data_IF_927711623725
#
_entry.id   IF_927711623725
#
_cell.length_a   1.000
_cell.length_b   1.000
_cell.length_c   1.000
_cell.angle_alpha   90.00
_cell.angle_beta   90.00
_cell.angle_gamma   90.00
#
_symmetry.space_group_name_H-M   'P 1'
#
loop_
_entity.id
_entity.type
_entity.pdbx_description
1 polymer ?
#
# COMPACT_ATOMS: atom_id res chain seq x y z
N UNK A 1 21.79 15.17 26.49
CA UNK A 1 21.33 16.71 25.84
C UNK A 1 20.99 16.05 23.91
N UNK A 2 20.19 15.32 23.65
CA UNK A 2 19.65 15.26 22.54
C UNK A 2 19.51 16.20 21.58
N UNK A 3 20.31 16.40 20.63
CA UNK A 3 20.05 17.75 19.44
C UNK A 3 19.10 17.16 19.06
N UNK A 4 17.68 17.45 18.76
CA UNK A 4 16.35 17.12 17.80
C UNK A 4 17.08 18.67 16.93
N UNK A 5 17.69 17.71 15.91
CA UNK A 5 17.55 17.71 14.18
C UNK A 5 16.73 18.69 13.91
N UNK A 6 16.03 19.59 13.35
CA UNK A 6 14.98 20.03 12.52
C UNK A 6 15.15 19.39 11.07
N UNK A 7 14.88 18.06 11.25
CA UNK A 7 14.47 17.79 9.82
C UNK A 7 14.10 18.77 8.65
N UNK A 8 14.74 19.74 8.39
CA UNK A 8 13.53 20.46 7.40
C UNK A 8 12.72 19.48 6.37
N UNK A 9 12.00 19.87 6.37
CA UNK A 9 10.76 19.02 4.77
C UNK A 9 11.84 19.28 3.91
N UNK A 10 12.19 18.18 3.50
CA UNK A 10 12.75 17.91 1.84
C UNK A 10 11.71 18.20 1.04
N UNK A 11 12.20 19.17 -0.33
CA UNK A 11 11.13 19.24 -1.36
C UNK A 11 11.42 18.35 -2.18
N UNK A 12 10.33 17.67 -2.11
CA UNK A 12 10.70 16.55 -3.06
C UNK A 12 10.16 17.21 -4.43
N UNK A 13 11.44 16.84 -5.27
CA UNK A 13 11.18 17.31 -6.54
C UNK A 13 10.79 16.03 -7.74
N UNK A 14 9.43 16.34 -8.55
CA UNK A 14 8.99 15.39 -9.43
C UNK A 14 9.72 15.82 -10.53
N UNK A 15 10.35 15.03 -11.32
CA UNK A 15 10.79 15.24 -13.00
C UNK A 15 9.58 14.90 -13.87
N UNK A 16 9.46 15.49 -14.88
CA UNK A 16 8.18 15.00 -15.86
C UNK A 16 9.13 13.88 -17.00
N UNK A 17 7.80 12.84 -16.72
CA UNK A 17 8.32 11.86 -17.85
C UNK A 17 7.61 11.17 -19.13
N UNK A 18 7.82 10.50 -19.69
CA UNK A 18 6.74 9.75 -21.08
C UNK A 18 7.12 8.52 -20.45
N UNK A 19 5.74 7.58 -20.91
CA UNK A 19 5.98 5.95 -21.41
C UNK A 19 5.50 5.67 -22.36
N UNK A 20 5.48 4.74 -23.19
CA UNK A 20 5.17 4.58 -24.15
C UNK A 20 4.65 3.28 -24.24
N UNK A 21 3.69 3.04 -24.53
CA UNK A 21 3.39 1.17 -24.93
C UNK A 21 2.34 0.84 -25.88
N UNK A 22 2.47 -0.08 -27.38
CA UNK A 22 1.73 -0.42 -27.98
C UNK A 22 0.75 0.70 -28.54
N UNK A 23 1.50 1.59 -28.38
CA UNK A 23 0.99 2.75 -29.45
C UNK A 23 0.39 4.15 -28.79
N UNK A 24 0.45 3.66 -27.35
CA UNK A 24 -0.18 4.37 -26.16
C UNK A 24 1.26 5.08 -25.72
N UNK A 25 0.80 6.55 -25.58
CA UNK A 25 1.43 7.14 -24.64
C UNK A 25 1.61 7.85 -23.46
N UNK A 26 1.34 7.53 -22.22
CA UNK A 26 1.30 8.34 -20.85
C UNK A 26 2.44 9.19 -20.55
N UNK A 27 2.37 10.65 -20.31
CA UNK A 27 2.63 11.06 -19.37
C UNK A 27 2.76 10.59 -18.04
N UNK A 28 4.07 11.03 -17.08
CA UNK A 28 3.94 10.86 -15.80
C UNK A 28 4.96 11.54 -15.00
N UNK A 29 4.73 11.61 -13.84
CA UNK A 29 5.81 12.21 -13.02
C UNK A 29 6.30 11.24 -11.79
N UNK A 30 8.17 11.96 -11.38
CA UNK A 30 8.64 10.95 -10.95
C UNK A 30 9.40 11.71 -9.67
N UNK A 31 9.19 10.99 -8.58
CA UNK A 31 10.38 11.21 -7.80
C UNK A 31 11.01 10.35 -6.98
N UNK A 32 11.99 10.58 -6.19
CA UNK A 32 12.87 9.46 -5.33
C UNK A 32 13.00 9.84 -4.05
N UNK A 33 13.05 9.56 -3.25
CA UNK A 33 13.45 9.39 -1.75
C UNK A 33 14.59 8.46 -1.33
N UNK A 34 15.51 8.95 -0.88
CA UNK A 34 16.98 8.42 -0.04
C UNK A 34 16.22 7.84 1.10
N UNK A 35 16.93 6.47 1.39
CA UNK A 35 16.55 5.98 2.35
C UNK A 35 17.70 4.20 2.36
N UNK A 36 17.43 3.50 3.22
CA UNK A 36 18.33 2.29 3.17
C UNK A 36 18.14 1.02 2.10
N UNK A 37 19.04 0.33 2.04
CA UNK A 37 19.03 -0.52 1.30
C UNK A 37 18.96 -0.48 -0.44
N UNK A 38 19.39 -1.65 -1.18
CA UNK A 38 19.62 -1.53 -2.64
C UNK A 38 18.96 -1.01 -3.51
N UNK A 39 17.61 -1.41 -3.33
CA UNK A 39 16.05 -1.69 -4.22
C UNK A 39 15.12 -0.56 -3.50
N UNK A 40 14.60 0.09 -4.30
CA UNK A 40 13.65 1.22 -3.86
C UNK A 40 12.03 0.43 -3.91
N UNK A 41 11.54 0.86 -2.68
CA UNK A 41 9.89 0.56 -2.55
C UNK A 41 9.23 1.37 -3.84
N UNK A 42 8.31 1.02 -4.99
CA UNK A 42 7.93 1.78 -6.10
C UNK A 42 6.55 1.74 -5.51
N UNK A 43 6.02 2.85 -5.41
CA UNK A 43 5.19 3.74 -4.86
C UNK A 43 4.00 4.28 -6.31
N UNK A 44 2.62 3.70 -6.94
CA UNK A 44 1.98 4.70 -7.56
C UNK A 44 1.12 5.44 -7.00
N UNK A 45 0.93 6.30 -7.48
CA UNK A 45 -0.86 7.47 -7.35
C UNK A 45 -1.29 7.58 -8.51
N UNK A 46 -2.92 7.19 -8.35
CA UNK A 46 -3.48 7.34 -9.12
C UNK A 46 -4.94 8.36 -9.20
N UNK A 47 -4.72 9.28 -10.36
CA UNK A 47 -5.60 10.98 -9.56
C UNK A 47 -7.05 10.21 -10.00
N UNK A 48 -8.04 11.46 -9.12
CA UNK A 48 -9.47 11.56 -9.71
C UNK A 48 -9.31 12.12 -10.69
N UNK A 49 -10.84 12.37 -10.89
CA UNK A 49 -11.17 12.90 -12.41
C UNK A 49 -11.25 14.15 -12.35
N UNK A 50 -10.94 15.16 -11.86
CA UNK A 50 -10.52 16.21 -12.37
C UNK A 50 -9.12 16.94 -12.52
N UNK A 51 -8.40 15.79 -12.18
CA UNK A 51 -6.81 15.79 -12.34
C UNK A 51 -6.43 14.98 -13.94
N UNK A 52 -7.80 14.93 -15.06
CA UNK A 52 -7.40 14.10 -16.49
C UNK A 52 -6.53 15.07 -17.24
N UNK A 53 -5.97 14.83 -17.96
CA UNK A 53 -4.99 15.70 -18.85
C UNK A 53 -4.29 15.08 -19.76
N UNK A 54 -2.87 15.77 -20.49
CA UNK A 54 -2.19 15.55 -21.09
C UNK A 54 -0.25 16.40 -20.50
N UNK A 55 -1.17 17.38 -20.06
CA UNK A 55 -0.04 18.85 -19.95
C UNK A 55 1.17 17.97 -18.81
N UNK A 56 1.07 16.83 -17.98
CA UNK A 56 1.93 16.32 -17.03
C UNK A 56 1.82 17.08 -15.82
N UNK A 57 1.11 18.28 -15.29
CA UNK A 57 0.94 19.25 -14.28
C UNK A 57 -0.42 18.62 -13.36
N UNK A 58 -1.66 18.58 -14.15
CA UNK A 58 -2.46 18.62 -13.07
C UNK A 58 -2.53 17.50 -12.15
N UNK A 59 -2.02 16.53 -12.42
CA UNK A 59 -2.20 15.57 -11.57
C UNK A 59 -1.45 15.67 -10.50
N UNK A 60 -0.71 16.49 -10.58
CA UNK A 60 -0.18 16.80 -9.16
C UNK A 60 -0.77 17.56 -8.15
N UNK A 61 -2.36 17.89 -9.02
CA UNK A 61 -2.85 18.70 -7.93
C UNK A 61 -3.68 18.06 -6.37
N UNK A 62 -3.56 16.66 -6.74
CA UNK A 62 -3.98 15.58 -5.46
C UNK A 62 -3.38 15.69 -4.75
N UNK A 63 -4.08 16.02 -3.03
CA UNK A 63 -3.44 15.61 -2.51
C UNK A 63 -2.57 15.07 -1.57
N UNK A 64 -3.10 13.92 -1.72
CA UNK A 64 -2.39 12.23 -1.37
C UNK A 64 -1.30 12.34 -1.91
N UNK A 65 -0.66 12.88 -3.15
CA UNK A 65 1.15 12.92 -3.49
C UNK A 65 1.87 13.26 -2.37
N UNK A 66 1.43 14.74 -2.13
CA UNK A 66 1.93 15.31 -0.73
C UNK A 66 2.00 14.34 1.08
N UNK A 67 1.36 14.59 0.56
CA UNK A 67 1.22 13.19 2.15
C UNK A 67 2.22 11.99 1.85
N UNK A 68 1.73 11.22 1.27
CA UNK A 68 2.55 9.74 0.66
C UNK A 68 4.20 10.59 0.59
N UNK A 69 4.38 11.22 -0.20
CA UNK A 69 5.73 11.48 -0.44
C UNK A 69 6.55 12.11 0.70
N UNK A 70 5.89 13.28 1.40
CA UNK A 70 6.30 13.45 2.74
C UNK A 70 6.60 12.40 3.56
N UNK A 71 5.71 11.86 3.72
CA UNK A 71 5.74 10.67 4.60
C UNK A 71 6.71 9.51 4.35
N UNK A 72 7.49 9.14 2.85
CA UNK A 72 8.39 8.26 2.83
C UNK A 72 9.60 9.11 2.66
N UNK A 73 9.89 10.49 3.28
CA UNK A 73 10.96 11.55 3.03
C UNK A 73 10.79 11.07 4.86
N UNK A 74 9.90 11.50 5.51
CA UNK A 74 9.92 11.75 6.70
C UNK A 74 10.54 10.63 7.59
N UNK A 75 9.83 9.26 7.09
CA UNK A 75 10.71 7.79 7.46
C UNK A 75 11.78 7.20 6.64
N UNK A 76 12.50 8.47 5.85
CA UNK A 76 13.65 7.51 5.49
C UNK A 76 14.07 6.67 4.50
N UNK A 77 12.42 6.18 4.15
CA UNK A 77 12.04 4.99 3.37
C UNK A 77 12.46 5.44 1.34
N UNK A 78 13.66 4.63 1.46
CA UNK A 78 13.73 4.46 0.21
C UNK A 78 12.83 4.13 -1.32
N UNK A 79 12.46 5.08 -1.57
CA UNK A 79 11.12 5.34 -2.39
C UNK A 79 11.38 5.55 -3.91
N UNK A 80 10.95 4.81 -4.99
CA UNK A 80 10.53 5.68 -6.30
C UNK A 80 8.72 5.67 -6.27
N UNK A 81 8.44 7.12 -6.85
CA UNK A 81 7.33 6.98 -6.24
C UNK A 81 6.54 7.85 -7.83
N UNK A 82 5.52 6.94 -8.66
CA UNK A 82 5.33 7.60 -9.97
C UNK A 82 3.87 8.08 -9.74
N UNK A 83 3.61 9.12 -10.72
CA UNK A 83 1.97 9.72 -10.81
C UNK A 83 2.01 9.57 -12.34
N UNK A 84 1.62 8.66 -12.64
CA UNK A 84 0.62 9.10 -14.62
C UNK A 84 -0.42 9.79 -15.08
N UNK A 85 -0.40 10.25 -15.57
CA UNK A 85 -1.31 11.00 -15.86
C UNK A 85 -2.45 10.29 -17.14
N UNK A 86 -3.91 10.81 -16.98
CA UNK A 86 -5.03 10.23 -18.02
C UNK A 86 -5.70 11.32 -18.73
N UNK A 87 -5.91 10.74 -20.04
CA UNK A 87 -6.39 11.75 -20.58
C UNK A 87 -7.87 12.16 -20.35
N UNK A 88 -8.67 13.35 -20.84
CA UNK A 88 -9.94 13.41 -20.46
C UNK A 88 -10.95 12.63 -20.95
N UNK A 89 -10.99 11.82 -22.09
CA UNK A 89 -12.05 11.36 -22.50
C UNK A 89 -12.19 9.97 -22.00
N UNK A 90 -11.13 9.27 -20.82
CA UNK A 90 -11.10 8.30 -20.00
C UNK A 90 -11.02 7.83 -18.88
N UNK A 91 -11.04 6.49 -18.45
CA UNK A 91 -11.03 6.60 -17.21
C UNK A 91 -9.85 4.86 -16.42
N UNK A 92 -9.26 4.95 -16.00
CA UNK A 92 -8.45 3.97 -15.00
C UNK A 92 -9.26 2.45 -15.50
N UNK A 93 -9.13 1.93 -16.97
CA UNK A 93 -9.55 0.62 -16.92
C UNK A 93 -8.79 0.45 -17.86
N UNK A 94 -8.81 -0.99 -18.12
CA UNK A 94 -8.54 -1.78 -19.69
C UNK A 94 -6.92 -1.65 -20.24
N UNK A 95 -6.46 -1.11 -21.46
CA UNK A 95 -5.33 -1.09 -21.92
C UNK A 95 -4.39 0.18 -21.02
N UNK A 96 -4.84 1.02 -20.21
CA UNK A 96 -4.15 2.09 -19.46
C UNK A 96 -3.91 1.52 -18.35
N UNK A 97 -4.65 0.90 -17.54
CA UNK A 97 -3.74 -0.12 -16.38
C UNK A 97 -2.77 -0.93 -16.40
N UNK A 98 -3.24 -1.83 -18.13
CA UNK A 98 -1.79 -2.30 -18.56
C UNK A 98 -0.63 -1.38 -18.81
N UNK A 99 -1.13 -0.17 -19.54
CA UNK A 99 0.12 0.16 -19.75
C UNK A 99 0.56 0.64 -18.20
N UNK A 100 0.11 0.70 -17.15
CA UNK A 100 0.47 1.73 -15.90
C UNK A 100 1.34 0.73 -15.01
N UNK A 101 0.47 -0.46 -15.15
CA UNK A 101 1.84 -2.18 -14.77
C UNK A 101 2.77 -2.10 -15.59
N UNK A 102 2.66 -2.05 -17.04
CA UNK A 102 4.10 -2.08 -17.73
C UNK A 102 5.41 -0.77 -17.15
N UNK A 103 4.90 0.52 -17.26
CA UNK A 103 5.52 1.26 -16.44
C UNK A 103 6.22 0.50 -15.42
N UNK A 104 5.20 0.56 -14.11
CA UNK A 104 5.91 -0.19 -13.01
C UNK A 104 7.07 -1.43 -13.18
N UNK A 105 6.81 -2.47 -13.73
CA UNK A 105 7.98 -3.38 -14.83
C UNK A 105 9.16 -2.79 -14.95
N UNK A 106 8.95 -2.00 -15.96
CA UNK A 106 10.06 -1.50 -16.02
C UNK A 106 11.19 -1.07 -14.85
N UNK A 107 10.56 -0.21 -13.90
CA UNK A 107 11.36 -0.39 -12.67
C UNK A 107 12.16 -1.48 -12.69
N UNK A 108 11.67 -2.83 -11.78
CA UNK A 108 11.42 -3.88 -11.42
C UNK A 108 12.63 -4.57 -12.17
N UNK A 109 12.06 -4.78 -13.72
CA UNK A 109 13.26 -5.35 -14.48
C UNK A 109 14.78 -4.41 -14.26
N UNK A 110 14.60 -3.50 -14.50
CA UNK A 110 15.92 -3.26 -14.12
C UNK A 110 16.92 -2.96 -12.57
N UNK A 111 16.42 -3.81 -12.35
CA UNK A 111 16.13 -3.97 -10.81
C UNK A 111 16.89 -2.92 -9.89
N UNK A 112 15.97 -1.33 -10.11
CA UNK A 112 15.90 -0.29 -9.39
C UNK A 112 14.49 -0.65 -8.06
N UNK A 113 13.72 -1.30 -8.84
CA UNK A 113 12.72 -1.13 -8.16
C UNK A 113 12.17 -2.53 -7.05
N UNK A 114 12.00 -2.81 -5.91
CA UNK A 114 11.66 -4.13 -5.29
C UNK A 114 10.16 -4.23 -5.44
N UNK A 115 10.53 -6.04 -6.45
CA UNK A 115 8.94 -6.18 -6.48
C UNK A 115 8.21 -6.84 -5.31
N UNK A 116 9.01 -7.12 -4.22
CA UNK A 116 8.16 -7.16 -3.10
C UNK A 116 7.61 -5.97 -2.32
N UNK A 117 7.91 -4.69 -2.90
CA UNK A 117 7.69 -3.64 -1.74
C UNK A 117 7.24 -2.93 -3.21
N UNK A 118 5.68 -3.44 -3.62
CA UNK A 118 5.15 -2.61 -4.51
C UNK A 118 3.58 -1.89 -4.21
N UNK A 119 3.40 -0.51 -4.05
CA UNK A 119 2.00 0.06 -3.49
C UNK A 119 0.96 0.93 -4.58
N UNK A 120 0.19 0.63 -4.36
CA UNK A 120 -0.70 1.43 -4.93
C UNK A 120 -1.92 2.44 -4.06
N UNK A 121 -2.08 3.44 -4.82
CA UNK A 121 -3.23 4.56 -3.91
C UNK A 121 -3.96 5.08 -5.14
N UNK A 122 -4.57 5.83 -4.61
CA UNK A 122 -5.63 6.85 -5.54
C UNK A 122 -6.91 7.07 -4.87
N UNK A 123 -7.17 8.47 -5.41
CA UNK A 123 -8.78 8.84 -4.96
C UNK A 123 -9.94 9.25 -5.71
N UNK A 124 -11.35 8.79 -5.46
CA UNK A 124 -11.79 8.98 -6.06
C UNK A 124 -11.86 8.14 -7.65
N UNK A 125 -11.92 8.85 -8.82
CA UNK A 125 -11.60 7.87 -9.91
C UNK A 125 -10.31 7.13 -9.57
N UNK A 126 -9.36 7.45 -9.29
CA UNK A 126 -8.38 6.56 -8.98
C UNK A 126 -8.34 5.86 -7.97
N UNK A 127 -9.16 6.17 -7.06
CA UNK A 127 -9.99 4.95 -5.95
C UNK A 127 -10.05 3.39 -6.98
N UNK A 128 -11.11 3.93 -7.58
CA UNK A 128 -11.77 2.91 -8.27
C UNK A 128 -10.53 2.32 -9.22
N UNK A 129 -9.89 3.16 -9.93
CA UNK A 129 -8.40 2.28 -10.50
C UNK A 129 -8.02 1.70 -9.78
N UNK A 130 -7.32 1.83 -8.93
CA UNK A 130 -6.86 1.20 -7.77
C UNK A 130 -7.21 -0.10 -7.31
N UNK A 131 -8.88 -0.18 -7.19
CA UNK A 131 -9.73 -1.53 -7.00
C UNK A 131 -9.61 -1.97 -8.15
N UNK A 132 -9.79 -1.60 -9.56
CA UNK A 132 -9.06 -2.45 -10.65
C UNK A 132 -7.95 -2.83 -10.86
N UNK A 133 -6.88 -2.36 -10.43
CA UNK A 133 -5.72 -3.04 -10.65
C UNK A 133 -5.10 -4.20 -9.50
N UNK A 134 -6.10 -3.73 -8.61
CA UNK A 134 -5.88 -5.48 -7.70
C UNK A 134 -6.87 -6.79 -8.35
N UNK A 135 -7.98 -6.21 -8.75
CA UNK A 135 -8.77 -7.50 -9.61
C UNK A 135 -7.80 -7.67 -10.89
N UNK A 136 -7.51 -6.99 -11.78
CA UNK A 136 -6.47 -7.54 -12.69
C UNK A 136 -5.32 -7.84 -12.44
N UNK A 137 -4.39 -7.61 -11.78
CA UNK A 137 -2.84 -7.88 -11.25
C UNK A 137 -2.99 -8.47 -9.52
N UNK A 138 -3.62 -9.72 -9.42
CA UNK A 138 -3.63 -9.88 -7.90
C UNK A 138 -1.77 -10.18 -7.88
N UNK A 139 -1.59 -10.36 -6.61
CA UNK A 139 -0.22 -10.20 -5.94
C UNK A 139 0.92 -9.80 -6.75
N UNK A 140 0.47 -8.37 -7.56
CA UNK A 140 1.06 -7.99 -7.86
C UNK A 140 1.91 -6.50 -6.54
N UNK A 141 0.86 -6.15 -5.77
CA UNK A 141 0.95 -5.05 -5.17
C UNK A 141 1.29 -5.78 -3.55
N UNK A 142 2.37 -5.66 -2.84
CA UNK A 142 2.55 -5.25 -1.62
C UNK A 142 1.13 -5.17 -0.73
N UNK A 143 1.12 -3.83 -0.90
CA UNK A 143 -0.29 -3.42 -0.47
C UNK A 143 -1.16 -2.12 -1.46
N UNK A 144 -2.62 -2.22 -1.01
CA UNK A 144 -3.04 -0.95 -1.78
C UNK A 144 -3.67 0.02 -0.90
N UNK A 145 -4.15 1.62 -1.13
CA UNK A 145 -4.92 2.34 -0.72
C UNK A 145 -6.06 3.34 -1.85
N UNK A 146 -7.06 2.03 -1.90
CA UNK A 146 -8.41 2.92 -2.56
C UNK A 146 -9.26 3.60 -1.66
N UNK A 147 -9.06 5.16 -1.86
CA UNK A 147 -9.71 5.66 -0.98
C UNK A 147 -11.44 6.50 -2.13
N UNK A 148 -12.25 6.31 -1.29
CA UNK A 148 -13.29 6.80 -1.95
C UNK A 148 -13.71 6.59 -3.46
N UNK A 149 -12.76 5.10 -3.65
CA UNK A 149 -13.58 4.46 -4.70
C UNK A 149 -14.50 3.60 -4.63
N UNK A 150 -14.76 2.72 -5.49
CA UNK A 150 -16.10 1.79 -6.09
C UNK A 150 -15.70 0.83 -6.82
N UNK A 151 -15.64 -0.39 -5.83
CA UNK A 151 -15.09 -1.47 -6.36
C UNK A 151 -16.12 -2.52 -7.07
N UNK A 152 -17.42 -2.13 -7.33
CA UNK A 152 -18.51 -3.47 -7.73
C UNK A 152 -18.37 -3.67 -8.88
N UNK A 153 -18.69 -5.07 -8.84
CA UNK A 153 -18.39 -5.74 -10.53
C UNK A 153 -17.03 -6.43 -10.61
N UNK A 154 -16.28 -5.91 -9.70
CA UNK A 154 -14.86 -6.92 -9.34
C UNK A 154 -15.03 -8.42 -9.02
N UNK A 155 -13.96 -8.87 -8.59
CA UNK A 155 -13.96 -10.24 -8.58
C UNK A 155 -13.41 -10.29 -7.14
N UNK A 156 -14.02 -10.72 -6.16
CA UNK A 156 -13.56 -10.49 -4.98
C UNK A 156 -11.81 -11.39 -4.68
N UNK A 157 -12.58 -12.44 -4.42
CA UNK A 157 -11.29 -13.41 -4.66
C UNK A 157 -10.15 -13.25 -5.10
N UNK A 158 -9.96 -12.30 -6.13
CA UNK A 158 -8.54 -11.56 -6.52
C UNK A 158 -8.29 -10.50 -5.83
N UNK A 159 -9.09 -9.49 -5.69
CA UNK A 159 -8.84 -8.35 -5.21
C UNK A 159 -8.21 -8.67 -3.53
N UNK A 160 -8.74 -10.16 -2.60
CA UNK A 160 -8.78 -10.16 -1.31
C UNK A 160 -7.03 -10.41 -0.96
N UNK A 161 -6.23 -11.25 -2.54
CA UNK A 161 -4.64 -11.70 -2.17
C UNK A 161 -3.99 -10.57 -1.97
N UNK A 162 -4.59 -8.90 -2.02
CA UNK A 162 -3.94 -7.68 -1.95
C UNK A 162 -4.10 -7.46 -0.07
N UNK A 163 -3.31 -7.13 0.74
CA UNK A 163 -3.75 -6.38 1.77
C UNK A 163 -4.14 -4.69 1.37
N UNK A 164 -5.83 -4.25 2.09
CA UNK A 164 -5.66 -2.90 1.14
C UNK A 164 -6.52 -2.01 2.81
N UNK A 165 -6.41 -1.25 2.80
CA UNK A 165 -6.46 0.53 3.54
C UNK A 165 -7.24 0.92 2.61
N UNK A 166 -9.11 1.13 3.03
CA UNK A 166 -9.94 1.94 2.24
C UNK A 166 -10.50 2.77 3.21
N UNK A 167 -10.59 3.97 2.95
CA UNK A 167 -11.23 4.82 3.10
C UNK A 167 -12.64 5.84 3.14
N UNK A 168 -13.97 6.15 3.39
CA UNK A 168 -15.34 6.32 3.25
C UNK A 168 -15.41 7.20 4.20
N UNK A 169 -16.27 8.80 3.25
CA UNK A 169 -16.80 9.41 4.23
C UNK A 169 -18.47 9.32 4.12
N UNK A 170 -18.93 9.41 5.40
CA UNK A 170 -20.46 9.99 5.38
C UNK A 170 -21.31 10.68 4.87
N UNK A 171 -20.51 11.59 4.36
CA UNK A 171 -21.27 12.55 3.61
C UNK A 171 -20.85 12.40 2.33
N UNK A 172 -19.88 11.40 1.89
CA UNK A 172 -19.82 11.34 -0.06
C UNK A 172 -21.11 11.03 -0.50
N UNK A 173 -21.50 12.08 -1.24
CA UNK A 173 -22.91 11.97 -2.53
C UNK A 173 -22.58 11.25 -3.39
N UNK A 174 -21.20 11.02 -3.50
CA UNK A 174 -20.44 10.41 -5.01
C UNK A 174 -20.26 9.08 -5.11
N UNK A 175 -19.27 8.42 -4.23
CA UNK A 175 -18.70 7.14 -3.89
C UNK A 175 -19.94 6.38 -2.86
N UNK A 176 -20.63 5.33 -2.86
CA UNK A 176 -21.48 5.13 -1.76
C UNK A 176 -20.63 4.25 -0.90
N UNK A 177 -21.03 4.35 1.02
CA UNK A 177 -20.48 2.86 1.72
C UNK A 177 -20.99 1.77 1.69
N UNK A 178 -22.39 1.36 1.28
CA UNK A 178 -22.79 0.53 0.74
C UNK A 178 -21.93 -0.80 -0.43
N UNK A 179 -21.82 0.04 -0.86
CA UNK A 179 -21.20 -0.81 -2.21
C UNK A 179 -19.30 -1.67 -1.76
N UNK A 180 -18.95 -0.86 -0.88
CA UNK A 180 -18.00 -0.94 -0.59
C UNK A 180 -17.89 -2.19 0.51
N UNK A 181 -18.83 -1.81 1.57
CA UNK A 181 -19.25 -3.17 2.31
C UNK A 181 -19.45 -4.20 1.84
N UNK A 182 -20.63 -4.42 0.86
CA UNK A 182 -21.29 -5.52 0.15
C UNK A 182 -19.48 -5.84 -0.62
N UNK A 183 -18.74 -5.46 -1.05
CA UNK A 183 -17.80 -6.08 -1.80
C UNK A 183 -16.57 -6.70 -0.31
N UNK A 184 -16.36 -5.94 0.72
CA UNK A 184 -15.82 -6.19 1.68
C UNK A 184 -15.95 -7.57 1.73
N UNK A 185 -17.43 -7.79 2.33
CA UNK A 185 -17.79 -8.80 2.97
C UNK A 185 -17.89 -10.13 1.86
N UNK A 186 -17.77 -9.75 0.69
CA UNK A 186 -17.33 -10.92 -0.10
C UNK A 186 -15.66 -11.30 -0.30
N UNK A 187 -15.59 -10.13 0.38
CA UNK A 187 -13.71 -10.52 0.22
C UNK A 187 -13.05 -11.49 1.40
N UNK A 188 -14.30 -11.41 2.47
CA UNK A 188 -13.90 -11.89 3.54
C UNK A 188 -14.25 -13.48 3.36
N UNK A 189 -14.79 -13.71 2.43
CA UNK A 189 -14.91 -15.43 2.15
C UNK A 189 -13.64 -16.03 1.90
N UNK A 190 -12.50 -15.06 1.39
CA UNK A 190 -10.95 -15.47 0.88
C UNK A 190 -10.11 -14.97 1.94
N UNK A 191 -10.45 -14.83 2.97
CA UNK A 191 -9.47 -14.43 4.14
C UNK A 191 -8.70 -13.09 4.39
N UNK A 192 -9.68 -12.55 3.32
CA UNK A 192 -8.56 -10.79 2.91
C UNK A 192 -7.84 -10.03 4.44
N UNK A 193 -6.93 -9.63 4.02
CA UNK A 193 -6.53 -8.75 5.07
C UNK A 193 -6.91 -7.15 4.98
N UNK A 194 -7.83 -6.47 5.25
CA UNK A 194 -8.09 -5.14 4.90
C UNK A 194 -8.17 -4.12 6.17
N UNK A 195 -8.05 -2.85 5.92
CA UNK A 195 -8.92 -2.14 6.69
C UNK A 195 -9.58 -1.36 6.40
N UNK A 196 -10.60 -0.93 7.35
CA UNK A 196 -11.85 0.19 6.33
C UNK A 196 -12.78 0.92 7.61
N UNK A 197 -12.10 2.47 7.13
CA UNK A 197 -12.84 3.70 7.67
C UNK A 197 -13.63 4.22 7.37
N UNK A 198 -14.62 4.72 8.14
CA UNK A 198 -16.07 5.16 7.73
C UNK A 198 -15.44 6.68 8.54
N UNK A 199 -15.50 7.87 7.92
CA UNK A 199 -15.23 9.07 8.40
C UNK A 199 -16.74 10.08 8.55
N UNK A 200 -16.58 10.12 9.74
CA UNK A 200 -18.17 11.18 9.93
C UNK A 200 -18.37 12.34 9.33
N UNK A 201 -19.36 13.04 8.94
CA UNK A 201 -19.34 14.33 8.13
C UNK A 201 -18.46 14.43 6.99
N UNK A 202 -17.64 13.90 6.32
CA UNK A 202 -16.37 13.41 5.68
C UNK A 202 -17.26 13.60 4.17
N UNK A 203 -16.61 14.62 3.35
CA UNK A 203 -17.35 14.68 1.89
C UNK A 203 -16.66 14.22 1.59
N UNK A 204 -17.01 14.20 -0.14
CA UNK A 204 -15.82 13.29 -0.75
C UNK A 204 -14.62 13.96 -1.34
N UNK A 205 -14.77 14.95 -1.58
CA UNK A 205 -13.49 15.80 -1.54
C UNK A 205 -12.47 15.71 -0.04
N UNK A 206 -13.11 15.85 0.94
CA UNK A 206 -12.81 15.41 2.51
C UNK A 206 -11.76 13.95 2.62
N UNK A 207 -12.65 13.32 2.12
CA UNK A 207 -12.22 11.94 2.11
C UNK A 207 -10.52 11.49 1.49
N UNK A 208 -10.96 11.90 0.05
CA UNK A 208 -10.11 12.19 -1.10
C UNK A 208 -8.75 13.22 0.02
N UNK A 209 -8.76 14.38 0.65
CA UNK A 209 -7.60 14.76 0.90
C UNK A 209 -6.74 14.40 2.11
N UNK A 210 -8.15 13.68 3.01
CA UNK A 210 -7.57 13.77 5.12
C UNK A 210 -7.23 12.03 4.67
N UNK A 211 -7.42 11.28 4.09
CA UNK A 211 -7.38 9.96 4.01
C UNK A 211 -5.57 9.12 4.40
N UNK A 212 -4.77 10.24 3.90
CA UNK A 212 -3.15 10.20 4.13
C UNK A 212 -2.47 10.34 5.05
N UNK A 213 -2.98 9.86 6.26
CA UNK A 213 -2.61 10.29 7.26
C UNK A 213 -1.48 9.07 8.27
N UNK A 214 -0.15 9.19 8.59
CA UNK A 214 0.72 8.41 9.05
C UNK A 214 0.30 7.39 9.35
N UNK A 215 -0.90 7.06 10.20
CA UNK A 215 -0.96 5.96 10.85
C UNK A 215 -1.51 5.13 10.01
N UNK A 216 -2.25 5.47 8.70
CA UNK A 216 -2.50 4.64 7.57
C UNK A 216 -1.38 4.50 6.48
N UNK A 217 -0.93 5.26 6.43
CA UNK A 217 0.41 5.19 5.70
C UNK A 217 1.06 4.29 5.90
N UNK A 218 1.93 4.36 7.59
CA UNK A 218 2.55 3.16 8.61
C UNK A 218 1.75 1.40 8.43
N UNK A 219 0.56 1.59 8.37
CA UNK A 219 -0.33 0.37 8.12
C UNK A 219 -0.15 0.00 6.71
N UNK A 220 -0.10 0.45 5.48
CA UNK A 220 0.05 0.10 3.88
C UNK A 220 1.59 0.20 3.88
N UNK A 221 2.39 0.56 4.05
CA UNK A 221 4.06 0.41 4.28
C UNK A 221 4.52 -0.68 4.97
N UNK A 222 3.76 -0.81 5.70
CA UNK A 222 3.94 -2.22 6.81
C UNK A 222 3.99 -3.71 6.25
N UNK A 223 3.49 -3.72 4.83
CA UNK A 223 3.70 -5.06 3.88
C UNK A 223 4.63 -4.64 2.56
N UNK A 224 4.89 -6.15 2.65
CA UNK A 224 6.03 -7.30 1.84
C UNK A 224 5.40 -7.72 1.14
N UNK A 225 5.45 -8.16 -0.03
CA UNK A 225 4.87 -9.44 -0.69
C UNK A 225 5.35 -10.19 -1.12
N UNK A 226 5.13 -11.17 -0.45
CA UNK A 226 5.82 -12.64 0.06
C UNK A 226 5.71 -12.76 1.02
N UNK A 227 5.80 -12.15 2.53
CA UNK A 227 5.39 -12.24 3.70
C UNK A 227 4.04 -13.03 3.88
N UNK A 228 3.91 -14.26 3.40
CA UNK A 228 2.76 -15.11 3.86
C UNK A 228 2.60 -15.11 5.28
N UNK A 229 3.22 -14.57 6.43
CA UNK A 229 3.43 -14.67 7.30
C UNK A 229 2.26 -13.64 8.43
N UNK A 230 2.34 -12.09 7.88
CA UNK A 230 2.62 -11.34 8.89
C UNK A 230 3.03 -11.24 10.20
N UNK A 231 4.54 -11.81 9.65
CA UNK A 231 5.94 -11.82 10.70
C UNK A 231 6.65 -10.39 10.13
N UNK A 232 7.04 -9.40 10.99
CA UNK A 232 7.72 -8.36 10.77
C UNK A 232 9.14 -9.73 11.14
N UNK A 233 9.66 -9.49 10.02
CA UNK A 233 11.23 -9.60 10.38
C UNK A 233 12.12 -8.87 11.04
N UNK A 234 12.25 -8.95 12.55
CA UNK A 234 13.10 -8.46 13.35
C UNK A 234 14.34 -8.62 12.61
N UNK A 235 15.14 -7.72 12.29
CA UNK A 235 16.59 -8.00 12.19
C UNK A 235 17.20 -8.71 13.34
N UNK A 236 17.79 -10.09 13.15
CA UNK A 236 18.37 -10.77 13.76
C UNK A 236 19.63 -9.96 14.63
N UNK A 237 20.38 -8.77 14.25
CA UNK A 237 21.22 -8.25 15.37
C UNK A 237 21.00 -7.27 16.35
N UNK A 238 19.59 -7.31 16.72
CA UNK A 238 19.27 -6.72 18.31
C UNK A 238 18.76 -7.77 19.13
N UNK A 239 18.77 -8.99 19.09
CA UNK A 239 18.27 -9.82 20.14
C UNK A 239 18.90 -10.60 21.05
N UNK A 240 18.84 -9.80 22.13
CA UNK A 240 19.00 -10.95 23.14
C UNK A 240 17.13 -11.44 23.83
N UNK A 241 16.88 -12.55 23.18
CA UNK A 241 15.46 -12.79 23.52
C UNK A 241 15.95 -13.20 24.83
N UNK A 242 15.29 -13.18 25.97
CA UNK A 242 15.29 -13.48 27.19
C UNK A 242 14.21 -14.59 27.47
N UNK A 243 12.98 -14.57 27.00
CA UNK A 243 11.87 -15.47 26.86
C UNK A 243 11.07 -16.26 25.63
N UNK A 244 10.83 -17.25 25.52
CA UNK A 244 9.80 -17.00 24.51
C UNK A 244 8.68 -18.24 25.19
N UNK A 245 7.68 -18.08 24.82
CA UNK A 245 6.63 -18.94 24.97
C UNK A 245 5.93 -19.50 24.00
N UNK A 246 5.43 -20.16 23.75
CA UNK A 246 4.98 -21.21 22.47
C UNK A 246 2.96 -21.39 22.47
N UNK A 247 2.25 -21.35 21.63
CA UNK A 247 0.98 -21.71 22.03
C UNK A 247 0.60 -22.42 20.72
N UNK A 248 -0.33 -23.35 20.89
CA UNK A 248 -1.37 -23.99 19.34
C UNK A 248 -2.36 -22.66 19.12
N UNK A 249 -2.49 -22.92 18.06
CA UNK A 249 -3.81 -22.22 17.45
C UNK A 249 -5.16 -21.89 18.12
N UNK A 250 -5.25 -23.34 19.41
CA UNK A 250 -6.69 -23.24 20.08
C UNK A 250 -5.83 -22.70 21.40
N UNK A 251 -4.54 -22.18 21.54
CA UNK A 251 -4.49 -21.44 22.65
C UNK A 251 -3.64 -22.03 23.52
N UNK A 252 -4.01 -23.68 23.76
CA UNK A 252 -2.44 -23.87 24.31
C UNK A 252 -1.36 -23.48 24.92
N UNK A 253 -0.87 -23.60 26.11
CA UNK A 253 0.45 -22.62 26.06
C UNK A 253 1.67 -23.70 26.35
N UNK A 254 2.82 -23.65 25.78
CA UNK A 254 4.28 -24.50 26.16
C UNK A 254 4.97 -23.42 26.92
N UNK A 255 5.85 -23.91 27.89
CA UNK A 255 6.99 -23.32 27.96
C UNK A 255 8.77 -23.17 26.91
N UNK A 256 8.39 -24.39 25.81
CA UNK A 256 9.38 -25.07 25.41
C UNK A 256 9.04 -25.25 24.11
N UNK A 257 9.57 -25.36 23.22
CA UNK A 257 9.37 -25.36 21.69
C UNK A 257 8.60 -27.13 21.56
N UNK A 258 7.65 -26.96 21.10
CA UNK A 258 6.99 -28.40 20.47
C UNK A 258 7.42 -29.07 19.71
N UNK A 259 7.64 -30.45 20.26
CA UNK A 259 7.94 -31.25 19.22
C UNK A 259 7.32 -32.45 18.39
N UNK A 260 5.86 -32.04 18.17
CA UNK A 260 4.76 -32.19 17.48
C UNK A 260 4.91 -31.48 16.02
N UNK A 261 5.15 -32.38 14.53
CA UNK A 261 4.49 -31.32 13.77
C UNK A 261 3.25 -30.55 13.72
N UNK A 262 3.31 -29.41 13.40
CA UNK A 262 2.06 -28.57 13.45
C UNK A 262 2.88 -27.52 13.28
N UNK A 263 1.53 -26.34 13.11
CA UNK A 263 2.16 -24.94 13.08
C UNK A 263 1.35 -24.25 14.71
N UNK A 264 2.56 -23.26 15.22
CA UNK A 264 2.33 -23.01 16.79
C UNK A 264 3.03 -21.29 16.27
N UNK A 265 2.23 -20.46 17.44
CA UNK A 265 2.52 -18.98 17.48
C UNK A 265 3.75 -19.50 18.77
N UNK A 266 4.56 -18.67 18.40
CA UNK A 266 5.92 -18.29 19.20
C UNK A 266 6.16 -16.93 19.48
N UNK A 267 5.40 -16.55 20.96
CA UNK A 267 5.91 -15.01 21.56
C UNK A 267 7.40 -14.81 22.27
N UNK A 268 8.12 -13.99 22.01
CA UNK A 268 9.47 -14.26 22.67
C UNK A 268 9.23 -12.34 22.85
N UNK A 269 9.87 -12.54 24.58
CA UNK A 269 10.19 -10.97 25.13
C UNK A 269 11.76 -10.59 24.60
N UNK A 270 12.33 -9.20 23.84
CA UNK A 270 13.66 -9.13 23.89
C UNK A 270 14.07 -8.37 25.48
N UNK A 271 15.33 -8.38 25.65
CA UNK A 271 16.29 -7.46 26.64
C UNK A 271 15.71 -5.87 26.67
N UNK A 272 14.69 -5.86 25.83
CA UNK A 272 14.32 -4.34 25.74
C UNK A 272 13.16 -4.10 26.47
N UNK A 273 12.39 -5.43 26.27
CA UNK A 273 10.69 -5.44 27.16
C UNK A 273 9.85 -5.83 26.39
N UNK A 274 10.50 -5.72 24.77
CA UNK A 274 9.45 -5.63 23.45
C UNK A 274 8.77 -6.73 23.53
N UNK A 275 7.57 -7.62 23.07
CA UNK A 275 7.10 -8.59 22.63
C UNK A 275 6.90 -9.10 21.04
N UNK A 276 7.58 -10.07 20.94
CA UNK A 276 7.49 -10.17 19.46
C UNK A 276 7.07 -11.60 19.53
N UNK A 277 5.73 -11.82 18.31
CA UNK A 277 4.94 -12.69 18.34
C UNK A 277 5.03 -13.54 16.44
N UNK A 278 5.73 -14.66 16.58
CA UNK A 278 6.19 -15.40 15.25
C UNK A 278 4.89 -16.88 15.38
N UNK A 279 4.72 -17.03 13.63
CA UNK A 279 3.81 -18.56 13.38
C UNK A 279 5.48 -19.21 13.07
N UNK A 280 4.89 -20.12 13.45
CA UNK A 280 6.52 -21.15 14.04
C UNK A 280 5.70 -22.48 13.44
N UNK A 281 6.00 -23.08 12.06
CA UNK A 281 6.00 -24.46 11.52
C UNK A 281 7.26 -25.26 12.27
N UNK A 282 6.34 -26.52 13.02
CA UNK A 282 7.42 -27.26 13.73
C UNK A 282 7.01 -28.74 12.82
N UNK A 283 8.27 -29.06 12.59
CA UNK A 283 8.48 -30.18 11.24
C UNK A 283 9.13 -31.55 11.84
#
# INVERSE_FOLDING_TARGET
MFCSGDIAAQNIIFSKETFSLGGTTIPYRKASTPGPGDKAALVVYLHGGSSKGNDNVTQMNEPGINSISSWLANNNRKAIMIVPQYPKDRSWLGTMLATVKQLMQTFIDRGVADEAQVYIFGGSMGGTGTWNMLANYPEFFAAAMPVAGNPTGLDAEKVAQTPLYTVMGTADVIMKIPNVKTFLAEMDEWNAEYQFDIEDGWTHEDTCKKSYTDTRLEWVFGHTRGDESGITTVDASDTGIVASTWYTLDGQQFSTQPTKCGLYIKKSLTVSGCSVTQKVVVK
#
